data_IF_044285877280
#
_entry.id   IF_044285877280
#
_cell.length_a   1.000
_cell.length_b   1.000
_cell.length_c   1.000
_cell.angle_alpha   90.00
_cell.angle_beta   90.00
_cell.angle_gamma   90.00
#
_symmetry.space_group_name_H-M   'P 1'
#
loop_
_entity.id
_entity.type
_entity.pdbx_description
1 polymer ?
#
# COMPACT_ATOMS: atom_id res chain seq x y z
N UNK A 1 -15.82 15.20 19.78
CA UNK A 1 -14.86 16.36 19.19
C UNK A 1 -13.71 15.21 19.15
N UNK A 2 -13.71 15.35 17.77
CA UNK A 2 -12.35 14.56 16.87
C UNK A 2 -11.31 15.50 16.48
N UNK A 3 -10.27 14.77 15.92
CA UNK A 3 -8.95 15.21 15.26
C UNK A 3 -8.79 14.88 13.79
N UNK A 4 -8.87 15.53 12.61
CA UNK A 4 -7.96 15.12 11.40
C UNK A 4 -6.86 15.51 11.65
N UNK A 5 -5.82 14.87 10.73
CA UNK A 5 -4.17 15.17 10.44
C UNK A 5 -4.43 15.17 9.14
N UNK A 6 -3.72 16.35 8.64
CA UNK A 6 -3.41 16.51 6.76
C UNK A 6 -1.90 17.35 6.71
N UNK A 7 -1.97 17.65 5.78
CA UNK A 7 -0.67 18.79 5.26
C UNK A 7 -1.12 19.76 5.68
N UNK A 8 -0.11 20.89 6.36
CA UNK A 8 -0.33 21.82 6.48
C UNK A 8 -0.67 23.00 5.75
N UNK A 9 -0.64 22.91 4.10
CA UNK A 9 -0.77 23.67 2.96
C UNK A 9 -1.96 23.47 2.70
N UNK A 10 -2.80 22.62 3.20
CA UNK A 10 -4.15 22.49 3.27
C UNK A 10 -5.34 23.55 4.61
N UNK A 11 -4.41 24.28 5.15
CA UNK A 11 -5.22 24.44 7.02
C UNK A 11 -5.87 25.69 6.04
N UNK A 12 -5.48 26.71 5.02
CA UNK A 12 -5.89 27.91 4.13
C UNK A 12 -7.20 27.84 3.86
N UNK A 13 -7.08 26.60 2.96
CA UNK A 13 -8.75 25.76 2.35
C UNK A 13 -9.47 25.02 3.19
N UNK A 14 -9.30 25.05 4.57
CA UNK A 14 -10.07 24.49 5.40
C UNK A 14 -11.02 24.81 6.36
N UNK A 15 -9.96 26.30 6.74
CA UNK A 15 -10.93 27.18 7.36
C UNK A 15 -11.86 28.10 6.24
N UNK A 16 -11.42 27.84 5.12
CA UNK A 16 -12.80 28.33 4.30
C UNK A 16 -13.75 27.92 4.03
N UNK A 17 -13.38 26.47 3.44
CA UNK A 17 -14.65 25.40 3.00
C UNK A 17 -14.41 24.29 3.89
N UNK A 18 -13.98 24.17 5.17
CA UNK A 18 -13.96 22.47 5.51
C UNK A 18 -12.97 21.77 4.52
N UNK A 19 -13.11 20.24 5.23
CA UNK A 19 -12.67 19.16 4.78
C UNK A 19 -13.44 18.38 4.10
N UNK A 20 -13.31 18.08 2.90
CA UNK A 20 -13.47 17.60 1.86
C UNK A 20 -13.58 15.76 1.87
N UNK A 21 -14.70 15.02 1.68
CA UNK A 21 -14.58 13.86 1.91
C UNK A 21 -13.41 12.86 0.56
N UNK A 22 -12.21 13.33 0.72
CA UNK A 22 -11.27 12.77 -0.09
C UNK A 22 -11.07 11.53 0.22
N UNK A 23 -10.90 10.51 1.65
CA UNK A 23 -10.87 9.48 2.20
C UNK A 23 -12.03 8.48 1.25
N UNK A 24 -11.19 6.83 0.62
CA UNK A 24 -11.73 6.23 0.38
C UNK A 24 -12.30 5.72 2.11
N UNK A 25 -13.40 4.92 2.07
CA UNK A 25 -13.59 3.95 2.98
C UNK A 25 -14.03 2.98 2.71
N UNK A 26 -14.74 2.22 3.59
CA UNK A 26 -15.45 0.98 2.97
C UNK A 26 -16.54 0.96 2.35
N UNK A 27 -16.73 -0.01 1.49
CA UNK A 27 -17.93 0.08 0.46
C UNK A 27 -17.97 1.13 -0.92
N UNK A 28 -16.66 1.59 -0.67
CA UNK A 28 -16.61 2.96 -1.88
C UNK A 28 -16.72 3.78 -1.55
N UNK A 29 -17.45 4.24 -0.10
CA UNK A 29 -17.96 5.41 0.49
C UNK A 29 -16.39 6.68 0.43
N UNK A 30 -16.98 7.69 0.58
CA UNK A 30 -16.49 9.10 -0.01
C UNK A 30 -16.65 9.86 1.94
N UNK A 31 -15.31 9.92 2.11
CA UNK A 31 -15.44 11.20 3.38
C UNK A 31 -14.44 11.44 4.34
N UNK A 32 -13.93 11.18 5.45
CA UNK A 32 -12.95 12.09 6.47
C UNK A 32 -12.42 11.00 7.49
N UNK A 33 -10.93 10.76 7.65
CA UNK A 33 -10.74 9.90 8.51
C UNK A 33 -10.38 10.87 9.56
N UNK A 34 -10.60 10.31 10.73
CA UNK A 34 -10.65 11.28 11.73
C UNK A 34 -10.32 10.80 12.90
N UNK A 35 -10.10 10.80 13.85
CA UNK A 35 -9.43 9.98 15.61
C UNK A 35 -10.55 11.12 16.73
N UNK A 36 -10.82 10.22 17.72
CA UNK A 36 -11.89 10.82 18.84
C UNK A 36 -10.39 11.72 19.68
N UNK A 37 -10.77 12.85 20.44
CA UNK A 37 -9.79 13.23 20.94
C UNK A 37 -9.51 12.56 22.55
N UNK A 38 -8.60 11.96 22.76
CA UNK A 38 -8.78 11.45 24.22
C UNK A 38 -7.58 12.18 25.13
N UNK A 39 -7.38 11.85 26.44
CA UNK A 39 -6.44 12.60 27.20
C UNK A 39 -5.41 12.11 27.19
N UNK A 40 -5.00 11.24 26.29
CA UNK A 40 -3.72 11.54 25.62
C UNK A 40 -2.80 12.07 24.47
N UNK A 41 -2.79 12.76 24.73
CA UNK A 41 -1.63 13.46 23.24
C UNK A 41 -1.42 12.25 22.20
N UNK A 42 -0.65 11.50 22.64
CA UNK A 42 0.20 10.34 21.82
C UNK A 42 -0.86 9.47 20.99
N UNK A 43 -1.43 9.15 21.69
CA UNK A 43 -2.88 8.90 21.25
C UNK A 43 -3.89 9.51 20.22
N UNK A 44 -4.22 10.36 20.32
CA UNK A 44 -5.34 11.55 19.69
C UNK A 44 -4.48 11.69 18.53
N UNK A 45 -3.41 12.04 18.43
CA UNK A 45 -2.46 12.24 17.35
C UNK A 45 -1.56 11.48 17.06
N UNK A 46 -1.78 10.25 16.91
CA UNK A 46 -1.27 8.72 16.92
C UNK A 46 -0.59 8.73 14.96
N UNK A 47 -0.82 9.33 14.45
CA UNK A 47 -1.08 8.94 13.19
C UNK A 47 -0.07 10.08 12.39
N UNK A 48 0.35 11.03 13.29
CA UNK A 48 1.48 12.23 12.75
C UNK A 48 2.50 11.68 12.32
N UNK A 49 3.33 10.64 13.18
CA UNK A 49 4.68 10.25 12.83
C UNK A 49 4.72 9.20 11.18
N UNK A 50 3.48 8.61 11.39
CA UNK A 50 3.62 7.80 9.63
C UNK A 50 2.95 8.35 8.75
N UNK A 51 2.45 9.49 9.30
CA UNK A 51 2.16 10.47 8.04
C UNK A 51 2.96 11.67 7.36
N UNK A 52 4.27 11.75 8.25
CA UNK A 52 4.85 12.64 7.99
C UNK A 52 6.09 11.77 7.14
N UNK A 53 6.22 10.46 7.00
CA UNK A 53 6.76 9.91 5.72
C UNK A 53 6.64 9.94 4.86
N UNK A 54 5.25 10.46 4.31
CA UNK A 54 4.87 10.90 2.76
C UNK A 54 5.00 12.09 2.21
N UNK A 55 5.94 13.03 3.25
CA UNK A 55 6.12 13.90 3.13
C UNK A 55 4.81 15.07 3.01
N UNK A 56 5.01 16.39 3.67
CA UNK A 56 3.72 17.04 3.97
C UNK A 56 4.45 18.19 3.71
N UNK A 57 3.82 19.36 2.80
CA UNK A 57 4.24 20.66 2.31
C UNK A 57 4.01 21.61 3.53
N UNK A 58 5.06 22.18 4.18
CA UNK A 58 5.15 23.28 5.22
C UNK A 58 4.48 22.32 6.87
N UNK A 59 4.83 21.40 6.45
CA UNK A 59 4.74 20.39 8.24
C UNK A 59 2.79 19.62 8.21
N UNK A 60 2.83 19.17 9.13
CA UNK A 60 1.67 18.37 9.26
C UNK A 60 0.84 19.63 10.59
N UNK A 61 -1.10 19.41 10.11
CA UNK A 61 -1.45 20.08 11.06
C UNK A 61 -2.47 19.09 11.83
N UNK A 62 -3.04 19.17 13.08
CA UNK A 62 -4.36 18.98 13.59
C UNK A 62 -5.32 19.54 13.16
N UNK A 63 -6.57 19.52 12.96
CA UNK A 63 -7.59 20.16 12.51
C UNK A 63 -8.85 19.11 13.44
N UNK A 64 -8.85 19.97 14.41
CA UNK A 64 -9.72 19.87 15.31
C UNK A 64 -11.36 19.90 14.81
N UNK A 65 -12.13 18.90 14.92
CA UNK A 65 -13.71 19.15 14.56
C UNK A 65 -15.15 18.53 15.44
N UNK A 66 -15.73 19.48 15.43
CA UNK A 66 -17.05 19.19 16.83
C UNK A 66 -18.43 18.33 15.33
N UNK A 67 -18.11 17.24 15.12
CA UNK A 67 -19.63 16.35 14.72
C UNK A 67 -20.78 16.37 15.93
N UNK A 68 -21.24 15.87 15.40
CA UNK A 68 -23.17 15.98 16.23
C UNK A 68 -23.14 14.67 16.82
N UNK A 69 -23.35 14.14 18.13
CA UNK A 69 -23.44 13.05 18.61
C UNK A 69 -24.02 11.91 17.61
N UNK A 70 -24.93 12.38 17.04
CA UNK A 70 -25.99 11.15 16.31
C UNK A 70 -25.40 11.06 15.03
N UNK A 71 -24.30 12.00 14.39
CA UNK A 71 -23.69 10.99 12.90
C UNK A 71 -23.18 10.27 13.30
N UNK A 72 -24.16 9.49 12.19
CA UNK A 72 -23.15 7.63 11.54
C UNK A 72 -21.73 7.88 11.32
N UNK A 73 -21.03 7.36 11.44
CA UNK A 73 -19.57 7.19 11.73
C UNK A 73 -19.56 5.55 11.53
N UNK A 74 -18.39 5.00 10.16
CA UNK A 74 -17.45 3.93 10.74
C UNK A 74 -16.34 3.98 12.05
N UNK A 75 -16.27 3.05 12.33
CA UNK A 75 -15.48 2.51 13.46
C UNK A 75 -14.65 1.29 13.44
N UNK A 76 -13.54 1.09 13.51
CA UNK A 76 -12.68 0.26 13.59
C UNK A 76 -10.71 0.21 13.74
N UNK A 77 -10.56 -0.55 13.35
CA UNK A 77 -9.16 -0.37 13.14
C UNK A 77 -8.64 -0.10 11.20
N UNK A 78 -7.57 0.13 11.64
CA UNK A 78 -7.19 0.70 10.13
C UNK A 78 -6.97 -0.83 8.89
N UNK A 79 -6.76 -1.74 9.89
CA UNK A 79 -6.85 -3.08 8.79
C UNK A 79 -8.00 -3.78 8.34
N UNK A 80 -9.15 -3.11 9.28
CA UNK A 80 -10.45 -3.43 8.79
C UNK A 80 -11.59 -2.66 7.61
N UNK A 81 -10.86 -1.55 6.90
CA UNK A 81 -11.13 -1.27 5.74
C UNK A 81 -10.87 -1.73 4.90
N UNK A 82 -10.03 -2.90 4.67
CA UNK A 82 -9.30 -3.75 3.79
C UNK A 82 -10.36 -5.02 3.67
N UNK A 83 -11.12 -5.27 4.67
CA UNK A 83 -11.60 -6.26 5.10
C UNK A 83 -13.86 -5.91 4.72
N UNK A 84 -14.04 -4.54 4.89
CA UNK A 84 -15.05 -4.25 4.55
C UNK A 84 -15.77 -4.33 6.54
N UNK A 85 -15.11 -4.31 7.22
CA UNK A 85 -15.42 -4.89 8.76
C UNK A 85 -15.75 -3.91 10.04
N UNK A 86 -15.67 -2.35 9.34
CA UNK A 86 -15.97 -1.09 10.38
C UNK A 86 -17.31 -1.14 10.59
N UNK A 87 -17.28 -0.76 11.66
CA UNK A 87 -19.00 -1.04 12.54
C UNK A 87 -19.23 0.31 12.11
N UNK A 88 -21.06 0.27 11.64
CA UNK A 88 -21.66 2.01 11.88
C UNK A 88 -22.18 2.26 13.13
N UNK A 89 -21.99 2.92 13.50
CA UNK A 89 -22.26 3.53 15.08
C UNK A 89 -22.69 5.59 14.79
N UNK A 90 -22.81 6.03 15.97
CA UNK A 90 -23.54 7.50 16.21
C UNK A 90 -21.69 7.76 16.72
N UNK A 91 -21.25 9.00 15.96
CA UNK A 91 -19.86 9.70 16.77
C UNK A 91 -19.95 9.44 18.32
N UNK A 92 -20.78 9.77 19.03
CA UNK A 92 -20.78 9.65 20.59
C UNK A 92 -20.54 8.28 21.46
N UNK A 93 -20.95 7.29 20.12
CA UNK A 93 -20.65 6.10 20.54
C UNK A 93 -19.40 5.52 19.93
N UNK A 94 -18.76 5.95 19.15
CA UNK A 94 -17.26 5.99 18.12
C UNK A 94 -16.58 6.24 19.41
N UNK A 95 -16.64 7.10 20.10
CA UNK A 95 -15.79 7.88 21.34
C UNK A 95 -15.65 6.72 21.97
N UNK A 96 -16.95 6.28 22.85
CA UNK A 96 -16.87 5.88 23.99
C UNK A 96 -16.15 4.61 23.42
N UNK A 97 -16.71 3.62 22.71
CA UNK A 97 -15.67 2.50 22.50
C UNK A 97 -14.00 2.95 22.54
N UNK A 98 -13.80 3.74 21.29
CA UNK A 98 -12.60 4.00 21.77
C UNK A 98 -11.80 4.19 23.06
N UNK A 99 -12.30 4.92 23.46
CA UNK A 99 -11.96 5.51 25.14
C UNK A 99 -12.03 4.30 25.83
N UNK A 100 -12.54 3.62 25.63
CA UNK A 100 -12.53 2.01 27.35
C UNK A 100 -11.69 0.95 26.28
N UNK A 101 -11.59 0.87 25.63
CA UNK A 101 -10.12 -0.27 24.91
C UNK A 101 -9.05 0.61 25.90
N UNK A 102 -8.45 -0.84 26.12
CA UNK A 102 -7.20 -1.20 26.33
C UNK A 102 -5.60 -0.27 25.85
N UNK A 103 -6.10 -0.28 24.43
CA UNK A 103 -5.19 0.07 23.70
C UNK A 103 -5.89 0.70 22.35
N UNK A 104 -6.21 2.02 22.35
CA UNK A 104 -6.91 2.21 20.90
C UNK A 104 -5.49 2.69 19.71
N UNK A 105 -4.39 2.05 19.66
CA UNK A 105 -3.86 2.47 18.45
C UNK A 105 -3.98 1.62 17.40
N UNK A 106 -4.01 2.25 16.21
CA UNK A 106 -4.58 2.01 14.70
C UNK A 106 -6.04 1.81 14.42
N UNK A 107 -7.00 2.35 15.59
CA UNK A 107 -8.32 2.46 15.50
C UNK A 107 -8.42 3.87 14.76
N UNK A 108 -9.49 4.17 14.19
CA UNK A 108 -10.05 5.12 13.56
C UNK A 108 -10.95 5.15 13.17
N UNK A 109 -11.68 6.57 12.83
CA UNK A 109 -13.55 6.89 12.89
C UNK A 109 -13.24 7.67 11.62
N UNK A 110 -14.12 6.90 10.72
CA UNK A 110 -14.48 7.32 9.66
C UNK A 110 -15.51 8.37 9.09
N UNK A 111 -15.92 9.59 8.75
CA UNK A 111 -16.99 10.28 8.42
C UNK A 111 -17.47 10.04 7.18
N UNK A 112 -18.51 9.55 6.69
CA UNK A 112 -18.91 9.16 5.35
C UNK A 112 -19.45 10.42 4.79
N UNK A 113 -18.74 11.86 4.81
CA UNK A 113 -19.42 12.95 3.99
C UNK A 113 -17.86 13.96 4.24
N UNK A 114 -18.62 15.42 3.65
CA UNK A 114 -17.58 16.65 3.88
C UNK A 114 -17.44 16.68 4.76
N UNK A 115 -16.64 17.07 5.95
CA UNK A 115 -17.00 18.44 7.06
C UNK A 115 -16.78 20.11 6.77
N UNK A 116 -17.84 20.13 7.47
CA UNK A 116 -18.52 21.98 6.71
C UNK A 116 -17.22 22.69 7.81
N UNK A 117 -17.41 24.11 7.29
CA UNK A 117 -16.14 25.11 7.97
C UNK A 117 -16.59 25.28 9.53
N UNK A 118 -18.31 25.20 10.13
CA UNK A 118 -18.84 25.14 11.06
C UNK A 118 -18.19 23.84 11.95
N UNK A 119 -17.96 23.00 11.61
CA UNK A 119 -17.51 22.07 12.58
C UNK A 119 -16.18 21.81 12.82
N UNK A 120 -15.26 22.82 12.01
CA UNK A 120 -13.50 23.00 12.10
C UNK A 120 -13.72 24.29 13.39
N UNK A 121 -13.30 23.10 14.86
CA UNK A 121 -13.67 24.26 15.75
C UNK A 121 -12.47 24.61 16.18
N UNK A 122 -10.73 24.12 15.72
CA UNK A 122 -9.18 24.78 15.53
C UNK A 122 -8.47 23.73 14.58
N UNK A 123 -7.24 24.41 14.24
CA UNK A 123 -6.16 24.28 13.71
C UNK A 123 -5.00 24.40 14.38
N UNK A 124 -4.18 23.48 14.35
CA UNK A 124 -2.86 23.22 14.95
C UNK A 124 -2.15 23.10 14.40
N UNK A 125 -0.68 23.38 14.86
CA UNK A 125 0.59 22.65 14.71
C UNK A 125 1.01 21.71 15.68
N UNK A 126 1.33 20.63 14.86
CA UNK A 126 1.26 19.21 15.91
C UNK A 126 3.02 18.40 15.20
N UNK A 127 3.88 18.35 16.58
CA UNK A 127 4.85 17.94 16.52
C UNK A 127 4.89 16.37 15.70
N UNK A 128 5.69 16.39 14.76
CA UNK A 128 5.57 15.18 13.99
C UNK A 128 6.52 13.81 14.59
N UNK A 129 7.32 14.16 15.60
CA UNK A 129 7.80 12.91 16.21
C UNK A 129 6.43 11.93 17.10
N UNK A 130 5.20 12.44 17.62
CA UNK A 130 4.35 12.07 18.32
C UNK A 130 3.90 10.60 17.08
N UNK A 131 3.39 9.38 18.19
CA UNK A 131 2.77 8.57 17.14
C UNK A 131 3.96 7.43 16.91
N UNK A 132 3.19 6.48 16.19
CA UNK A 132 3.56 5.37 15.55
C UNK A 132 4.10 5.48 14.45
N UNK A 133 5.49 4.06 13.48
CA UNK A 133 5.78 4.43 12.22
C UNK A 133 5.33 2.94 12.12
N UNK A 134 4.78 2.95 10.90
CA UNK A 134 4.32 1.76 9.52
C UNK A 134 3.45 0.87 10.26
N UNK A 135 3.47 0.80 12.00
CA UNK A 135 2.22 -0.07 12.08
C UNK A 135 2.32 -0.31 14.07
N UNK A 136 1.49 0.09 14.93
CA UNK A 136 1.69 -0.17 16.21
C UNK A 136 2.63 -1.33 16.84
N UNK A 137 3.22 -0.71 17.57
CA UNK A 137 4.60 -1.97 18.14
C UNK A 137 5.48 -2.46 17.24
N UNK A 138 5.61 -1.93 16.10
CA UNK A 138 7.00 -1.98 14.93
C UNK A 138 8.10 -1.75 15.39
N UNK A 139 8.53 -1.10 16.66
CA UNK A 139 9.49 -0.67 16.74
C UNK A 139 9.93 -2.39 17.61
N UNK A 140 11.66 -2.38 17.79
CA UNK A 140 12.29 -3.64 17.74
C UNK A 140 11.94 -4.82 17.10
N UNK A 141 10.60 -4.93 16.61
CA UNK A 141 10.23 -6.11 15.37
C UNK A 141 11.25 -6.39 14.00
N UNK A 142 11.56 -6.90 13.90
CA UNK A 142 12.66 -7.61 12.74
C UNK A 142 11.44 -7.47 11.29
N UNK A 143 12.55 -6.47 10.74
CA UNK A 143 11.39 -6.23 9.50
C UNK A 143 11.41 -7.78 8.44
N UNK A 144 10.55 -7.97 7.90
CA UNK A 144 10.39 -9.05 6.82
C UNK A 144 10.76 -8.31 5.66
N UNK A 145 11.77 -8.94 4.98
CA UNK A 145 12.56 -8.58 3.93
C UNK A 145 12.08 -9.26 2.33
N UNK A 146 11.12 -10.38 2.34
CA UNK A 146 10.28 -10.49 1.21
C UNK A 146 9.60 -9.84 0.18
N UNK A 147 9.74 -10.36 -1.35
CA UNK A 147 9.14 -9.31 -1.83
C UNK A 147 8.21 -8.97 -1.59
N UNK A 148 6.62 -9.20 -1.09
CA UNK A 148 5.69 -9.04 -0.64
C UNK A 148 5.66 -8.06 0.93
N UNK A 149 6.61 -8.29 1.72
CA UNK A 149 6.84 -7.26 2.92
C UNK A 149 7.68 -6.04 2.41
N UNK A 150 7.99 -6.35 1.59
CA UNK A 150 9.09 -4.49 1.78
C UNK A 150 8.60 -4.03 1.02
N UNK A 151 9.15 -2.57 1.10
CA UNK A 151 9.06 -1.10 0.75
C UNK A 151 9.99 -1.11 -0.60
N UNK A 152 10.14 -1.61 -1.84
CA UNK A 152 10.47 -0.81 -2.66
C UNK A 152 10.83 0.17 -2.96
N UNK A 153 11.90 0.67 -3.12
CA UNK A 153 12.93 1.92 -3.84
C UNK A 153 13.32 2.60 -2.07
N UNK A 154 12.61 2.06 -0.77
CA UNK A 154 12.84 2.81 -0.10
C UNK A 154 14.06 3.39 0.63
N UNK A 155 14.22 4.33 1.33
CA UNK A 155 15.60 4.44 1.87
C UNK A 155 16.24 3.51 2.47
N UNK A 156 17.24 3.13 2.11
CA UNK A 156 18.06 1.77 3.03
C UNK A 156 17.54 0.24 2.78
N UNK A 157 17.18 0.27 1.90
CA UNK A 157 15.99 -1.18 1.64
C UNK A 157 17.12 -2.30 0.90
N UNK A 158 18.21 -1.40 0.12
CA UNK A 158 19.34 -2.48 -0.42
C UNK A 158 20.06 -2.92 0.64
N UNK A 159 20.15 -2.05 1.76
CA UNK A 159 21.68 -2.86 2.95
C UNK A 159 20.25 -3.38 3.65
N UNK A 160 19.32 -3.17 3.73
CA UNK A 160 18.52 -4.24 4.74
C UNK A 160 18.64 -5.40 4.20
N UNK A 161 18.34 -5.80 2.75
CA UNK A 161 18.41 -6.79 2.11
C UNK A 161 19.54 -7.35 2.32
N UNK A 162 20.62 -7.06 1.69
CA UNK A 162 21.95 -7.64 1.79
C UNK A 162 22.35 -7.99 3.00
N UNK A 163 21.90 -7.42 4.51
CA UNK A 163 21.93 -7.70 5.51
C UNK A 163 21.05 -8.91 6.40
N UNK A 164 19.97 -8.66 5.72
CA UNK A 164 19.02 -9.88 5.86
C UNK A 164 18.30 -10.12 4.94
N UNK A 165 19.06 -11.36 3.97
CA UNK A 165 17.93 -12.16 3.22
C UNK A 165 17.19 -12.29 3.54
N UNK A 166 15.92 -12.65 2.76
CA UNK A 166 14.76 -13.98 3.02
C UNK A 166 15.46 -15.00 2.67
N UNK A 167 15.25 -16.20 3.10
CA UNK A 167 15.18 -17.41 2.59
C UNK A 167 14.82 -17.90 1.73
N UNK A 168 13.41 -17.67 1.33
CA UNK A 168 12.85 -17.36 -0.08
C UNK A 168 13.12 -16.81 -0.81
N UNK A 169 12.78 -15.14 -0.59
CA UNK A 169 13.51 -14.65 -1.62
C UNK A 169 14.82 -13.65 -1.31
N UNK A 170 15.77 -14.53 -0.95
CA UNK A 170 16.88 -14.17 -0.80
C UNK A 170 17.87 -13.31 -2.17
N UNK A 171 18.97 -13.06 -1.33
CA UNK A 171 19.30 -11.53 -3.35
C UNK A 171 19.17 -12.53 -4.16
N UNK A 172 18.57 -11.55 -5.45
CA UNK A 172 18.24 -12.60 -6.30
C UNK A 172 19.90 -12.64 -7.45
N UNK A 173 19.73 -13.85 -7.94
CA UNK A 173 20.91 -14.32 -8.61
C UNK A 173 21.10 -13.51 -9.64
N UNK A 174 22.47 -13.35 -10.01
CA UNK A 174 22.99 -12.20 -11.38
C UNK A 174 21.85 -12.24 -12.34
N UNK A 175 21.83 -11.69 -13.20
CA UNK A 175 21.18 -11.70 -14.23
C UNK A 175 21.32 -12.61 -15.43
N UNK A 176 23.43 -12.15 -15.43
CA UNK A 176 24.06 -13.21 -16.34
C UNK A 176 23.99 -14.43 -15.82
N UNK A 177 23.62 -15.37 -14.84
CA UNK A 177 23.69 -16.46 -14.24
C UNK A 177 22.05 -16.98 -14.33
N UNK A 178 21.29 -15.69 -14.42
CA UNK A 178 19.74 -16.89 -14.86
C UNK A 178 19.72 -16.79 -16.33
N UNK A 179 20.26 -15.72 -17.38
CA UNK A 179 20.55 -15.96 -18.74
C UNK A 179 21.14 -16.79 -19.54
N UNK A 180 21.86 -17.42 -18.22
CA UNK A 180 22.98 -18.72 -18.62
C UNK A 180 22.06 -20.07 -18.43
N UNK A 181 21.26 -19.82 -16.85
CA UNK A 181 19.95 -20.93 -16.94
C UNK A 181 19.20 -21.01 -17.81
N UNK A 182 18.96 -20.04 -18.77
CA UNK A 182 17.67 -20.36 -19.85
C UNK A 182 18.49 -20.87 -21.14
N UNK A 183 20.04 -20.67 -20.90
CA UNK A 183 20.72 -21.09 -22.60
C UNK A 183 20.99 -22.35 -21.89
N UNK A 184 20.85 -22.82 -21.07
CA UNK A 184 21.04 -24.37 -20.12
C UNK A 184 20.05 -24.96 -20.72
N UNK A 185 19.06 -24.07 -20.17
CA UNK A 185 17.92 -25.41 -20.33
C UNK A 185 17.90 -26.11 -22.07
N UNK A 186 18.31 -25.34 -22.63
CA UNK A 186 18.03 -25.81 -24.39
C UNK A 186 16.68 -25.10 -25.07
N UNK A 187 16.19 -25.83 -25.98
CA UNK A 187 14.86 -25.35 -26.45
C UNK A 187 14.02 -26.40 -27.48
N UNK A 188 13.00 -25.98 -26.48
CA UNK A 188 12.55 -24.73 -26.13
C UNK A 188 12.86 -24.92 -24.77
N UNK A 189 13.32 -25.57 -23.80
CA UNK A 189 13.73 -25.14 -22.38
C UNK A 189 12.90 -26.15 -21.19
N UNK A 190 13.49 -26.49 -20.36
CA UNK A 190 13.12 -27.53 -18.77
C UNK A 190 11.99 -26.29 -18.43
N UNK A 191 10.45 -26.60 -18.49
CA UNK A 191 9.76 -25.40 -18.24
C UNK A 191 9.59 -25.45 -16.01
N UNK A 192 10.47 -26.07 -15.77
CA UNK A 192 10.52 -26.07 -14.01
C UNK A 192 11.34 -24.71 -14.00
N UNK A 193 12.76 -25.08 -14.87
CA UNK A 193 14.07 -24.46 -14.71
C UNK A 193 13.88 -22.95 -15.52
N UNK A 194 12.86 -22.36 -16.42
CA UNK A 194 12.51 -21.64 -16.65
C UNK A 194 11.64 -20.78 -16.22
N UNK A 195 10.29 -21.43 -14.96
CA UNK A 195 9.94 -20.97 -14.31
C UNK A 195 10.58 -20.40 -13.15
N UNK A 196 11.60 -21.14 -12.61
CA UNK A 196 12.13 -20.42 -12.05
C UNK A 196 12.92 -19.16 -11.97
N UNK A 197 13.32 -19.28 -13.00
CA UNK A 197 14.51 -18.22 -13.90
C UNK A 197 13.22 -16.76 -14.05
N UNK A 198 12.27 -17.42 -14.42
CA UNK A 198 11.43 -15.98 -14.36
C UNK A 198 10.79 -15.22 -13.39
N UNK A 199 10.78 -16.66 -12.34
CA UNK A 199 10.31 -15.71 -10.90
C UNK A 199 11.45 -14.87 -10.11
N UNK A 200 12.39 -15.30 -10.46
CA UNK A 200 13.59 -14.37 -10.22
C UNK A 200 13.88 -12.88 -10.88
N UNK A 201 13.30 -13.12 -12.11
CA UNK A 201 13.11 -11.88 -12.99
C UNK A 201 12.28 -11.08 -12.40
N UNK A 202 11.10 -11.38 -12.05
CA UNK A 202 9.74 -10.96 -11.45
C UNK A 202 10.16 -9.89 -10.32
N UNK A 203 11.38 -10.35 -9.85
CA UNK A 203 11.74 -9.34 -8.56
C UNK A 203 12.64 -8.03 -8.64
N UNK A 204 12.37 -8.07 -9.76
CA UNK A 204 13.14 -6.63 -10.32
C UNK A 204 12.50 -5.67 -10.85
N UNK A 205 13.45 -4.55 -11.33
CA UNK A 205 12.60 -3.08 -11.93
C UNK A 205 12.68 -3.27 -13.74
N UNK A 206 13.67 -4.14 -13.77
CA UNK A 206 14.22 -3.85 -15.45
C UNK A 206 15.06 -5.12 -15.72
N UNK A 207 14.44 -5.49 -16.76
CA UNK A 207 15.25 -6.93 -17.00
C UNK A 207 15.23 -6.99 -18.47
N UNK A 208 16.17 -8.35 -18.93
CA UNK A 208 16.34 -8.31 -20.13
C UNK A 208 15.48 -8.42 -21.44
N UNK A 209 14.60 -7.72 -21.81
CA UNK A 209 13.20 -8.03 -22.59
C UNK A 209 13.65 -8.77 -23.92
N UNK A 210 14.60 -8.39 -24.47
CA UNK A 210 15.07 -8.81 -25.84
C UNK A 210 15.22 -10.47 -26.07
N UNK A 211 15.82 -11.01 -24.67
CA UNK A 211 16.40 -12.24 -24.51
C UNK A 211 15.68 -13.06 -23.77
N UNK A 212 14.38 -12.51 -23.09
CA UNK A 212 12.73 -13.13 -23.10
C UNK A 212 11.86 -13.48 -23.39
N UNK A 213 11.95 -12.55 -24.63
CA UNK A 213 10.74 -12.25 -25.33
C UNK A 213 10.00 -13.75 -26.21
N UNK A 214 11.42 -14.50 -26.29
CA UNK A 214 11.22 -16.11 -27.23
C UNK A 214 9.96 -16.79 -26.19
N UNK A 215 10.36 -16.81 -25.21
CA UNK A 215 9.45 -17.58 -24.34
C UNK A 215 7.77 -17.25 -24.06
N UNK A 216 7.52 -16.22 -24.98
CA UNK A 216 6.19 -16.14 -25.26
C UNK A 216 5.50 -17.17 -26.43
N UNK A 217 6.57 -18.00 -26.92
CA UNK A 217 5.93 -18.67 -27.67
C UNK A 217 6.71 -20.53 -27.45
N UNK A 218 6.76 -20.26 -25.85
CA UNK A 218 6.71 -21.58 -25.58
C UNK A 218 5.90 -22.48 -25.39
N UNK A 219 5.72 -23.61 -25.78
CA UNK A 219 4.80 -24.92 -25.73
C UNK A 219 3.82 -24.82 -24.58
N UNK A 220 4.61 -24.99 -23.51
CA UNK A 220 4.27 -25.34 -22.02
C UNK A 220 3.37 -23.33 -21.78
N UNK A 221 1.86 -23.63 -21.52
CA UNK A 221 1.72 -22.44 -21.21
C UNK A 221 1.98 -21.66 -19.53
N UNK A 222 2.60 -22.36 -19.00
CA UNK A 222 2.65 -21.89 -17.71
C UNK A 222 4.05 -21.29 -17.58
N UNK A 223 4.54 -21.58 -18.95
CA UNK A 223 5.74 -20.56 -19.18
C UNK A 223 5.78 -19.26 -19.50
N UNK A 224 4.49 -19.71 -20.38
CA UNK A 224 4.25 -18.33 -20.76
C UNK A 224 3.37 -17.43 -19.92
N UNK A 225 2.63 -17.85 -18.90
CA UNK A 225 2.07 -17.21 -17.55
C UNK A 225 3.18 -16.62 -17.11
N UNK A 226 4.11 -17.20 -16.59
CA UNK A 226 4.94 -16.83 -15.56
C UNK A 226 5.64 -16.05 -16.24
N UNK A 227 5.79 -15.16 -17.48
CA UNK A 227 6.33 -14.38 -17.93
C UNK A 227 5.55 -13.13 -18.04
N UNK A 228 4.26 -13.17 -17.82
CA UNK A 228 3.85 -12.35 -17.61
C UNK A 228 3.89 -11.65 -16.55
N UNK A 229 3.88 -12.70 -15.19
CA UNK A 229 4.33 -12.52 -14.02
C UNK A 229 5.01 -11.64 -13.60
N UNK A 230 6.44 -12.01 -14.52
CA UNK A 230 7.67 -11.90 -14.78
C UNK A 230 7.82 -10.22 -15.20
N UNK A 231 7.36 -9.63 -16.05
CA UNK A 231 7.27 -8.61 -16.97
C UNK A 231 6.74 -7.58 -15.87
N UNK A 232 5.69 -7.91 -15.33
CA UNK A 232 4.52 -6.57 -14.95
C UNK A 232 4.88 -6.00 -14.10
N UNK A 233 6.38 -5.71 -13.33
CA UNK A 233 6.29 -4.36 -12.86
C UNK A 233 7.61 -3.89 -13.16
N UNK A 234 7.97 -4.78 -14.47
CA UNK A 234 9.40 -4.01 -15.50
C UNK A 234 8.84 -2.14 -15.68
N UNK A 235 9.63 -1.87 -15.91
CA UNK A 235 10.16 -0.74 -16.55
C UNK A 235 10.84 -0.05 -17.77
N UNK A 236 10.67 -1.79 -18.20
CA UNK A 236 11.77 -2.04 -19.73
C UNK A 236 10.85 -1.36 -20.52
N UNK A 237 11.45 -0.66 -21.58
CA UNK A 237 10.11 -0.55 -23.07
C UNK A 237 9.85 -1.60 -24.02
N UNK A 238 9.33 -1.76 -24.25
CA UNK A 238 8.53 -3.36 -24.80
C UNK A 238 8.12 -4.25 -24.40
N UNK A 239 7.76 -3.92 -23.16
CA UNK A 239 6.80 -4.79 -22.25
C UNK A 239 5.44 -4.57 -22.44
N UNK A 240 4.99 -3.82 -22.80
CA UNK A 240 3.50 -3.39 -23.40
C UNK A 240 3.18 -4.17 -24.54
N UNK A 241 4.32 -4.32 -25.44
CA UNK A 241 3.81 -4.55 -27.00
C UNK A 241 3.85 -6.28 -26.31
N UNK A 242 4.70 -6.81 -25.44
CA UNK A 242 4.67 -7.86 -25.37
C UNK A 242 3.66 -8.88 -24.59
N UNK A 243 2.92 -7.60 -23.56
CA UNK A 243 1.90 -8.15 -23.10
C UNK A 243 0.17 -8.14 -23.83
N UNK A 244 0.44 -7.16 -25.07
CA UNK A 244 -0.53 -7.47 -25.74
C UNK A 244 -0.53 -8.43 -26.59
N UNK A 245 0.47 -9.15 -26.88
CA UNK A 245 0.74 -9.96 -27.85
C UNK A 245 0.51 -11.36 -26.65
N UNK A 246 0.27 -11.31 -25.64
CA UNK A 246 0.03 -12.17 -25.07
C UNK A 246 -1.83 -12.55 -24.51
N UNK A 247 -1.87 -11.29 -24.87
CA UNK A 247 -3.49 -11.28 -24.55
C UNK A 247 -4.23 -11.79 -25.41
N UNK A 248 -3.55 -12.44 -26.52
CA UNK A 248 -4.35 -13.55 -27.33
C UNK A 248 -3.92 -14.74 -27.34
N UNK A 249 -3.62 -15.57 -26.46
CA UNK A 249 -2.54 -16.51 -25.79
C UNK A 249 -4.09 -17.50 -26.55
N UNK A 250 -3.54 -18.56 -27.05
CA UNK A 250 -4.55 -20.20 -27.17
C UNK A 250 -4.98 -20.17 -25.52
N UNK A 251 -4.82 -20.22 -24.71
CA UNK A 251 -4.54 -20.64 -23.10
C UNK A 251 -4.99 -19.98 -22.29
N UNK A 252 -6.34 -20.25 -21.81
CA UNK A 252 -6.91 -18.96 -20.81
C UNK A 252 -6.06 -18.42 -19.09
N UNK A 253 -5.50 -19.04 -18.81
CA UNK A 253 -4.46 -18.98 -17.81
C UNK A 253 -3.67 -17.49 -18.17
N UNK A 254 -3.16 -17.79 -19.35
CA UNK A 254 -2.39 -16.70 -19.93
C UNK A 254 -2.86 -15.56 -20.39
N UNK A 255 -3.85 -15.82 -20.64
CA UNK A 255 -5.04 -14.30 -20.83
C UNK A 255 -5.39 -13.88 -19.69
N UNK A 256 -6.01 -14.43 -18.20
CA UNK A 256 -6.24 -14.11 -17.22
C UNK A 256 -5.12 -13.27 -16.65
N UNK A 257 -3.90 -14.02 -16.45
CA UNK A 257 -2.41 -13.01 -16.25
C UNK A 257 -2.40 -11.71 -16.67
N UNK A 258 -2.50 -11.70 -18.05
CA UNK A 258 -2.88 -10.67 -18.82
C UNK A 258 -3.62 -9.64 -18.27
N UNK A 259 -4.76 -9.95 -18.08
CA UNK A 259 -6.41 -9.04 -17.31
C UNK A 259 -5.54 -8.66 -15.98
N UNK A 260 -5.15 -10.17 -15.21
CA UNK A 260 -5.20 -8.87 -13.71
C UNK A 260 -3.59 -8.18 -13.56
N UNK A 261 -2.81 -8.27 -14.49
CA UNK A 261 -1.57 -7.55 -14.39
C UNK A 261 -2.06 -6.30 -14.91
N UNK A 262 -2.90 -5.94 -16.03
CA UNK A 262 -3.42 -4.82 -16.29
C UNK A 262 -4.32 -3.92 -15.26
N UNK A 263 -5.14 -4.81 -14.65
CA UNK A 263 -5.80 -4.71 -13.39
C UNK A 263 -5.04 -3.89 -12.25
N UNK A 264 -3.98 -4.61 -12.03
CA UNK A 264 -2.99 -3.99 -11.04
C UNK A 264 -2.55 -2.91 -11.31
N UNK A 265 -2.23 -1.65 -10.63
CA UNK A 265 -1.64 -0.38 -10.54
C UNK A 265 0.05 -0.11 -10.44
#
# INVERSE_FOLDING_TARGET
MFVHVTSAANAPRIRRSGIRAAGSGQGGLRGVYCFPVLPSYTLTHQWLRELARFGSRGGIVAVHVRLDDDQLVLVGRYTDRTRDAQATVPAAEAVRRIAALDDPRGWEVFVPRAIGPREVHRIRTAPQGVGWRYQPDAHGVRPCTCFGCRIRGGYGARRLRERMPHPLDGPPPPARVLLARVAAAGEPGDPAVLREVLHWFGTRRRGPLSQLTGLAAHPDPSVREELVWAVVRWSTPGVAELLDGLAEDPHADVREAVEAVRESP
#
